data_IF_275156066428
#
_entry.id   IF_275156066428
#
_cell.length_a   1.000
_cell.length_b   1.000
_cell.length_c   1.000
_cell.angle_alpha   90.00
_cell.angle_beta   90.00
_cell.angle_gamma   90.00
#
_symmetry.space_group_name_H-M   'P 1'
#
loop_
_entity.id
_entity.type
_entity.pdbx_description
1 polymer ?
#
# COMPACT_ATOMS: atom_id res chain seq x y z
N UNK A 1 -4.93 -8.25 32.78
CA UNK A 1 -5.22 -7.79 30.86
C UNK A 1 -6.24 -9.42 30.69
N UNK A 2 -7.51 -9.03 30.52
CA UNK A 2 -8.43 -10.01 29.96
C UNK A 2 -8.77 -10.18 28.55
N UNK A 3 -8.61 -11.74 28.06
CA UNK A 3 -8.75 -11.88 26.60
C UNK A 3 -10.01 -11.59 25.98
N UNK A 4 -9.99 -11.18 24.67
CA UNK A 4 -10.97 -10.31 24.04
C UNK A 4 -11.12 -11.45 22.23
N UNK A 5 -12.06 -11.11 22.32
CA UNK A 5 -12.39 -11.77 20.80
C UNK A 5 -12.15 -10.93 19.12
N UNK A 6 -11.26 -10.66 18.81
CA UNK A 6 -11.16 -9.82 17.41
C UNK A 6 -11.44 -10.92 16.44
N UNK A 7 -11.90 -10.18 15.21
CA UNK A 7 -12.26 -10.49 14.09
C UNK A 7 -11.09 -9.91 12.87
N UNK A 8 -10.90 -10.74 11.94
CA UNK A 8 -10.11 -10.40 10.76
C UNK A 8 -11.02 -11.05 9.34
N UNK A 9 -12.25 -10.26 8.61
CA UNK A 9 -12.82 -10.99 7.25
C UNK A 9 -11.77 -9.83 6.32
N UNK A 10 -11.77 -11.16 5.23
CA UNK A 10 -10.85 -10.42 4.02
C UNK A 10 -11.28 -11.66 2.91
N UNK A 11 -11.71 -10.91 1.55
CA UNK A 11 -11.97 -11.34 0.38
C UNK A 11 -10.82 -12.59 -0.05
N UNK A 12 -10.69 -13.91 -0.62
CA UNK A 12 -9.55 -14.70 -1.43
C UNK A 12 -9.35 -14.12 -1.98
N UNK A 13 -9.40 -12.70 -2.88
CA UNK A 13 -8.30 -12.19 -3.97
C UNK A 13 -7.33 -11.66 -3.18
N UNK A 14 -7.04 -11.08 -2.46
CA UNK A 14 -6.15 -10.86 -1.33
C UNK A 14 -5.12 -12.05 -1.06
N UNK A 15 -5.40 -12.83 -1.86
CA UNK A 15 -4.27 -14.10 -1.74
C UNK A 15 -3.26 -14.26 -3.00
N UNK A 16 -3.82 -13.47 -3.60
CA UNK A 16 -3.23 -13.63 -5.18
C UNK A 16 -1.80 -13.19 -5.59
N UNK A 17 -0.91 -13.63 -6.15
CA UNK A 17 0.48 -13.26 -6.08
C UNK A 17 0.25 -12.26 -7.18
N UNK A 18 1.60 -11.42 -7.77
CA UNK A 18 1.25 -10.39 -8.85
C UNK A 18 2.12 -9.10 -7.67
N UNK A 19 1.71 -8.17 -8.89
CA UNK A 19 1.94 -6.53 -8.37
C UNK A 19 0.97 -6.11 -8.57
N UNK A 20 0.46 -5.57 -6.85
CA UNK A 20 -0.33 -4.46 -6.17
C UNK A 20 0.06 -3.82 -6.05
N UNK A 21 -0.74 -2.22 -5.96
CA UNK A 21 -0.83 -1.33 -5.27
C UNK A 21 -2.09 -1.31 -3.91
N UNK A 22 -1.58 -0.99 -3.12
CA UNK A 22 -2.21 -0.97 -1.61
C UNK A 22 -2.12 0.24 -0.85
N UNK A 23 -3.31 0.89 0.08
CA UNK A 23 -3.02 1.94 1.05
C UNK A 23 -3.48 1.34 2.40
N UNK A 24 -3.10 1.74 3.01
CA UNK A 24 -3.35 1.58 4.60
C UNK A 24 -3.92 2.43 4.86
N UNK A 25 -5.02 2.78 5.52
CA UNK A 25 -5.56 3.44 5.74
C UNK A 25 -6.05 3.26 8.01
N UNK A 26 -5.12 3.97 8.74
CA UNK A 26 -5.19 3.92 9.95
C UNK A 26 -5.67 5.34 10.48
N UNK A 27 -7.07 4.47 11.09
CA UNK A 27 -7.36 5.42 12.25
C UNK A 27 -6.82 5.36 13.53
N UNK A 28 -6.29 6.26 14.04
CA UNK A 28 -5.34 6.31 15.48
C UNK A 28 -6.25 6.50 16.84
N UNK A 29 -5.80 6.40 18.27
CA UNK A 29 -6.63 6.73 18.77
C UNK A 29 -7.10 8.19 19.51
N UNK A 30 -6.52 8.96 18.70
CA UNK A 30 -6.31 10.50 19.26
C UNK A 30 -7.39 11.16 17.62
N UNK A 31 -8.05 10.28 17.21
CA UNK A 31 -8.87 10.26 15.77
C UNK A 31 -8.28 10.99 14.74
N UNK A 32 -6.77 11.05 14.65
CA UNK A 32 -5.64 11.07 13.58
C UNK A 32 -6.16 10.07 12.17
N UNK A 33 -5.84 10.42 10.95
CA UNK A 33 -6.34 9.84 10.37
C UNK A 33 -4.74 9.91 8.95
N UNK A 34 -4.76 8.53 9.39
CA UNK A 34 -3.06 8.41 8.93
C UNK A 34 -3.34 7.32 7.87
N UNK A 35 -1.73 7.75 6.22
CA UNK A 35 -2.41 6.68 5.46
C UNK A 35 -0.97 6.51 5.18
N UNK A 36 -0.63 4.52 4.88
CA UNK A 36 0.62 4.37 3.80
C UNK A 36 0.68 4.43 2.84
N UNK A 37 1.38 4.25 1.86
CA UNK A 37 0.81 3.88 0.42
C UNK A 37 2.04 2.81 0.25
N UNK A 38 1.78 1.33 -0.79
CA UNK A 38 3.04 0.71 -1.04
C UNK A 38 2.28 -0.53 -1.96
N UNK A 39 3.61 -0.91 -2.35
CA UNK A 39 3.35 -2.17 -3.22
C UNK A 39 3.68 -3.06 -3.25
N UNK A 40 3.73 -4.44 -3.81
CA UNK A 40 3.89 -5.61 -3.86
C UNK A 40 4.76 -6.11 -5.22
N UNK A 41 6.08 -6.82 -5.11
CA UNK A 41 7.09 -7.10 -6.30
C UNK A 41 8.10 -5.91 -5.79
N UNK A 42 8.36 -5.16 -4.66
CA UNK A 42 9.53 -4.97 -4.17
C UNK A 42 10.92 -5.34 -4.05
N UNK A 43 10.84 -6.71 -3.92
CA UNK A 43 12.24 -7.39 -3.86
C UNK A 43 12.87 -7.97 -4.82
N UNK A 44 14.25 -7.86 -4.54
CA UNK A 44 15.17 -8.58 -5.94
C UNK A 44 14.73 -9.71 -6.55
N UNK A 45 14.26 -10.68 -5.93
CA UNK A 45 13.46 -11.97 -6.27
C UNK A 45 12.44 -11.46 -7.60
N UNK A 46 12.45 -12.41 -8.20
CA UNK A 46 11.27 -13.00 -8.94
C UNK A 46 9.59 -12.94 -8.73
N UNK A 47 9.96 -13.22 -6.97
CA UNK A 47 8.75 -13.27 -6.04
C UNK A 47 7.77 -12.35 -6.20
N UNK A 48 6.63 -11.81 -6.48
CA UNK A 48 6.07 -11.15 -5.97
C UNK A 48 4.55 -11.45 -5.11
N UNK A 49 4.99 -10.71 -4.07
CA UNK A 49 4.27 -11.42 -2.80
C UNK A 49 2.42 -10.76 -2.89
N UNK A 50 1.82 -11.58 -2.09
CA UNK A 50 0.13 -11.27 -1.92
C UNK A 50 0.19 -10.02 -1.19
N UNK A 51 -1.34 -9.53 -1.04
CA UNK A 51 -1.44 -8.42 -0.15
C UNK A 51 -1.98 -9.20 1.03
N UNK A 52 -2.18 -10.12 1.45
CA UNK A 52 -2.31 -11.07 2.74
C UNK A 52 -0.37 -11.28 3.26
N UNK A 53 0.15 -11.54 2.39
CA UNK A 53 1.63 -11.48 2.83
C UNK A 53 2.32 -10.27 3.27
N UNK A 54 2.17 -9.03 2.28
CA UNK A 54 2.48 -7.88 2.94
C UNK A 54 2.25 -6.97 4.42
N UNK A 55 0.70 -7.52 4.30
CA UNK A 55 -0.06 -7.13 5.81
C UNK A 55 0.46 -7.85 7.00
N UNK A 56 0.85 -8.94 7.12
CA UNK A 56 1.41 -9.60 7.79
C UNK A 56 2.67 -8.77 8.06
N UNK A 57 3.64 -8.46 7.33
CA UNK A 57 4.93 -8.08 7.45
C UNK A 57 4.98 -6.31 7.81
N UNK A 58 3.73 -5.98 7.33
CA UNK A 58 3.93 -4.62 7.79
C UNK A 58 3.72 -4.38 9.09
N UNK A 59 3.00 -5.12 10.20
CA UNK A 59 2.28 -4.80 11.18
C UNK A 59 3.36 -5.61 12.46
N UNK A 60 4.05 -6.69 11.47
CA UNK A 60 4.53 -7.49 12.77
C UNK A 60 5.35 -7.53 13.35
N UNK A 61 6.47 -8.00 13.98
CA UNK A 61 7.72 -8.15 14.55
C UNK A 61 8.97 -7.88 14.16
N UNK A 62 9.13 -8.54 13.08
CA UNK A 62 10.44 -8.71 11.97
C UNK A 62 11.14 -7.89 11.66
N UNK A 63 12.56 -7.75 12.22
CA UNK A 63 13.21 -6.27 12.33
C UNK A 63 13.42 -5.75 10.63
N UNK A 64 13.17 -6.45 9.77
CA UNK A 64 13.47 -5.75 8.54
C UNK A 64 12.15 -5.19 7.22
N UNK A 65 10.88 -5.85 8.11
CA UNK A 65 9.84 -5.64 7.48
C UNK A 65 8.54 -4.91 8.07
N UNK A 66 8.82 -4.78 8.99
CA UNK A 66 7.66 -3.69 9.74
C UNK A 66 7.45 -2.11 9.73
N UNK A 67 7.69 -1.83 8.15
CA UNK A 67 7.37 -0.72 7.87
C UNK A 67 6.26 0.18 8.31
N UNK A 68 4.99 -0.29 8.45
CA UNK A 68 3.98 0.36 8.77
C UNK A 68 3.81 0.74 10.23
N UNK A 69 4.62 -0.49 10.73
CA UNK A 69 4.79 0.05 12.54
C UNK A 69 5.59 0.83 13.06
N UNK A 70 7.23 1.21 11.84
CA UNK A 70 8.07 1.85 11.88
C UNK A 70 7.18 3.44 11.89
N UNK A 71 6.43 4.10 11.18
CA UNK A 71 6.29 5.21 10.53
C UNK A 71 5.11 5.70 11.57
N UNK A 72 3.99 4.29 12.19
CA UNK A 72 3.58 4.83 13.08
C UNK A 72 4.02 5.13 14.48
N UNK A 73 5.36 4.67 14.85
CA UNK A 73 6.17 4.93 16.01
C UNK A 73 6.80 6.24 15.71
N UNK A 74 7.02 6.18 14.40
CA UNK A 74 7.22 7.91 14.47
C UNK A 74 6.61 9.10 14.49
N UNK A 75 5.22 8.76 14.23
CA UNK A 75 4.03 9.79 14.50
C UNK A 75 3.49 9.51 16.13
N UNK A 76 3.98 9.38 16.30
CA UNK A 76 3.83 8.87 18.27
C UNK A 76 2.26 7.80 18.57
N UNK A 77 2.27 7.00 17.68
CA UNK A 77 1.27 6.11 17.62
C UNK A 77 1.11 4.45 18.05
N UNK A 78 0.62 4.02 18.73
CA UNK A 78 0.43 2.78 19.34
C UNK A 78 -0.12 1.65 18.55
N UNK A 79 0.37 0.63 17.85
CA UNK A 79 -0.54 0.21 16.46
C UNK A 79 -1.50 -0.48 17.43
N UNK A 80 -1.54 -0.93 18.36
CA UNK A 80 -2.58 -1.69 19.69
C UNK A 80 -3.79 -0.81 19.52
N UNK A 81 -3.78 0.21 19.43
CA UNK A 81 -5.15 1.09 19.74
C UNK A 81 -5.80 1.59 18.30
N UNK A 82 -5.28 1.11 17.63
CA UNK A 82 -5.61 1.67 16.62
C UNK A 82 -6.47 0.68 15.39
N UNK A 83 -7.43 1.23 14.41
CA UNK A 83 -8.31 0.36 13.44
C UNK A 83 -7.60 0.76 12.21
N UNK A 84 -7.43 -0.36 11.40
CA UNK A 84 -6.67 -0.34 10.36
C UNK A 84 -7.75 -0.66 9.32
N UNK A 85 -7.67 -0.45 7.65
CA UNK A 85 -8.36 -0.53 6.74
C UNK A 85 -7.40 -1.16 5.46
N UNK A 86 -7.24 -1.51 5.10
CA UNK A 86 -6.31 -2.21 3.85
C UNK A 86 -7.03 -2.42 2.55
N UNK A 87 -6.67 -1.29 1.60
CA UNK A 87 -6.96 -1.31 0.00
C UNK A 87 -6.16 -1.61 -0.77
N UNK A 88 -6.24 -2.84 -1.33
CA UNK A 88 -5.37 -3.27 -2.50
C UNK A 88 -6.21 -3.24 -3.71
N UNK A 89 -5.16 -3.12 -4.30
CA UNK A 89 -5.41 -2.86 -6.37
C UNK A 89 -4.74 -4.35 -6.99
N UNK A 90 -5.19 -4.51 -7.59
CA UNK A 90 -3.97 -5.72 -8.63
C UNK A 90 -5.27 -6.94 -8.79
N UNK A 91 -3.93 -7.93 -9.18
CA UNK A 91 -2.49 -7.57 -9.84
C UNK A 91 -2.30 -6.89 -10.67
N UNK A 92 -1.91 -5.62 -10.93
CA UNK A 92 -2.01 -4.91 -11.99
C UNK A 92 -0.78 -5.47 -13.45
N UNK A 93 -0.34 -6.73 -12.57
CA UNK A 93 1.31 -7.22 -13.61
C UNK A 93 1.06 -8.44 -13.13
N UNK A 94 1.45 -9.50 -13.65
CA UNK A 94 1.26 -10.92 -13.16
C UNK A 94 3.24 -10.78 -12.73
N UNK A 95 3.13 -11.55 -11.93
CA UNK A 95 4.24 -12.72 -11.65
C UNK A 95 5.51 -12.47 -12.95
N UNK A 96 6.96 -12.31 -13.04
CA UNK A 96 7.60 -12.48 -13.97
C UNK A 96 8.52 -13.73 -13.64
N UNK A 97 8.66 -14.73 -14.95
CA UNK A 97 9.35 -15.95 -14.59
C UNK A 97 10.57 -15.69 -14.72
N UNK A 98 11.70 -14.27 -14.88
CA UNK A 98 12.91 -14.43 -14.88
C UNK A 98 12.95 -13.01 -14.24
N UNK A 99 14.41 -12.56 -13.87
CA UNK A 99 14.67 -11.73 -13.46
C UNK A 99 14.89 -10.36 -13.87
N UNK A 100 15.04 -10.32 -15.43
CA UNK A 100 14.81 -9.06 -16.26
C UNK A 100 13.25 -8.82 -16.40
N UNK A 101 12.55 -9.25 -16.70
CA UNK A 101 11.02 -8.86 -16.51
C UNK A 101 10.15 -8.75 -15.20
N UNK A 102 11.07 -9.44 -14.13
CA UNK A 102 10.61 -9.04 -13.01
C UNK A 102 10.78 -7.37 -12.98
N UNK A 103 12.24 -7.34 -12.84
CA UNK A 103 13.18 -6.02 -12.81
C UNK A 103 12.57 -4.42 -13.56
N UNK A 104 11.47 -4.74 -14.71
CA UNK A 104 10.68 -3.98 -15.27
C UNK A 104 9.57 -3.97 -14.87
N UNK A 105 8.75 -4.75 -14.32
CA UNK A 105 7.43 -4.87 -13.58
C UNK A 105 7.55 -3.91 -12.76
N UNK A 106 8.54 -4.42 -11.94
CA UNK A 106 8.86 -3.58 -10.42
C UNK A 106 9.10 -1.73 -10.70
N UNK A 107 9.74 -1.71 -11.23
CA UNK A 107 10.02 0.13 -11.59
C UNK A 107 8.82 0.37 -12.44
N UNK A 108 7.41 -0.26 -13.37
CA UNK A 108 6.57 0.58 -13.54
C UNK A 108 5.71 0.76 -12.51
N UNK A 109 5.70 -0.22 -11.58
CA UNK A 109 4.84 -0.58 -10.32
C UNK A 109 5.53 0.67 -9.44
N UNK A 110 6.68 0.60 -8.97
CA UNK A 110 7.45 2.17 -8.36
C UNK A 110 7.23 3.21 -8.65
N UNK A 111 6.80 3.61 -10.21
CA UNK A 111 6.43 5.14 -10.58
C UNK A 111 4.88 5.29 -10.24
N UNK A 112 4.36 3.78 -10.37
CA UNK A 112 2.44 4.19 -9.93
C UNK A 112 2.26 4.63 -8.32
N UNK A 113 3.36 3.55 -7.33
CA UNK A 113 3.32 3.76 -6.34
C UNK A 113 3.53 4.97 -5.91
N UNK A 114 4.78 6.13 -5.99
CA UNK A 114 4.98 7.13 -5.80
C UNK A 114 3.85 8.02 -6.27
N UNK A 115 3.25 8.19 -7.79
CA UNK A 115 2.49 8.98 -8.31
C UNK A 115 1.13 8.84 -7.22
N UNK A 116 0.59 7.82 -7.00
CA UNK A 116 -0.41 7.58 -5.74
C UNK A 116 0.18 8.33 -4.88
N UNK A 117 0.89 7.84 -4.09
CA UNK A 117 1.09 8.62 -2.86
C UNK A 117 1.63 10.27 -3.07
N UNK A 118 1.86 10.98 -3.91
CA UNK A 118 1.82 12.03 -4.40
C UNK A 118 0.45 12.85 -4.50
N UNK A 119 -0.47 11.79 -5.07
CA UNK A 119 -1.38 12.48 -5.63
C UNK A 119 -2.58 12.48 -3.97
N UNK A 120 -2.46 11.41 -3.45
CA UNK A 120 -3.21 11.43 -1.87
C UNK A 120 -2.86 12.35 -1.24
N UNK A 121 -1.20 12.60 -1.02
CA UNK A 121 -1.40 13.86 -0.50
C UNK A 121 -1.53 15.56 -0.78
N UNK A 122 -1.67 14.96 -2.09
CA UNK A 122 -2.55 16.81 -3.03
C UNK A 122 -3.51 16.90 -2.63
N UNK A 123 -4.01 15.42 -2.38
CA UNK A 123 -5.82 16.18 -2.15
C UNK A 123 -5.67 15.55 -0.65
N UNK A 124 -5.03 15.63 0.37
CA UNK A 124 -5.48 16.16 1.31
C UNK A 124 -5.54 15.03 2.15
N UNK A 125 -4.61 14.02 2.01
CA UNK A 125 -4.88 12.52 3.05
C UNK A 125 -3.47 12.70 3.61
N UNK A 126 -3.31 12.60 4.97
CA UNK A 126 -2.00 12.41 5.57
C UNK A 126 -1.01 11.03 5.53
N UNK A 127 -0.64 11.02 4.31
CA UNK A 127 0.33 10.13 3.81
C UNK A 127 1.53 9.97 4.48
N UNK A 128 2.07 9.33 5.54
CA UNK A 128 3.11 8.86 6.44
C UNK A 128 4.24 8.46 5.50
N UNK A 129 4.37 8.00 4.81
CA UNK A 129 5.25 7.54 4.02
C UNK A 129 5.74 8.77 2.55
N UNK A 130 6.91 8.76 2.17
CA UNK A 130 7.80 9.29 0.96
C UNK A 130 8.14 8.08 0.43
N UNK A 131 7.49 7.88 -1.12
CA UNK A 131 7.63 7.50 -1.95
C UNK A 131 9.10 7.56 -3.00
N UNK A 132 10.10 7.22 -3.34
CA UNK A 132 11.27 7.82 -3.85
C UNK A 132 11.81 6.76 -5.00
N UNK A 133 11.10 7.45 -6.01
CA UNK A 133 11.66 6.84 -7.54
C UNK A 133 11.31 7.26 -8.46
N UNK A 134 12.80 7.08 -9.16
CA UNK A 134 13.20 8.32 -10.81
C UNK A 134 13.24 7.53 -11.66
N UNK A 135 12.37 6.58 -11.98
CA UNK A 135 11.30 6.33 -13.01
C UNK A 135 10.89 6.61 -13.81
N UNK A 136 10.57 6.13 -15.15
CA UNK A 136 9.27 7.20 -15.41
C UNK A 136 8.40 6.59 -15.30
N UNK A 137 7.19 7.46 -15.19
CA UNK A 137 5.85 6.99 -15.07
C UNK A 137 4.82 6.63 -16.32
N UNK A 138 4.21 5.66 -15.83
CA UNK A 138 2.65 4.97 -17.06
C UNK A 138 2.00 5.62 -16.74
N UNK A 139 1.67 7.04 -17.32
CA UNK A 139 0.62 7.55 -17.15
C UNK A 139 -0.48 7.10 -17.52
N UNK A 140 -1.07 6.13 -18.38
CA UNK A 140 -2.38 5.34 -18.60
C UNK A 140 -2.81 4.27 -17.33
N UNK A 141 -1.68 3.20 -16.96
CA UNK A 141 -1.70 1.98 -16.08
C UNK A 141 -1.78 3.28 -14.70
N UNK A 142 -1.29 4.03 -14.69
CA UNK A 142 -1.68 5.05 -13.41
C UNK A 142 -3.17 5.50 -13.12
N UNK A 143 -3.28 6.04 -14.59
CA UNK A 143 -5.29 6.44 -14.24
C UNK A 143 -6.00 5.64 -13.84
N UNK A 144 -5.60 4.13 -14.55
CA UNK A 144 -6.41 3.39 -14.28
C UNK A 144 -6.48 2.63 -12.62
N UNK A 145 -5.10 2.74 -12.38
CA UNK A 145 -5.17 2.67 -10.68
C UNK A 145 -5.83 3.67 -9.84
N UNK A 146 -5.42 5.63 -10.28
CA UNK A 146 -6.07 6.28 -9.32
C UNK A 146 -7.76 5.85 -9.20
N UNK A 147 -8.54 5.98 -10.60
CA UNK A 147 -9.89 5.48 -10.62
C UNK A 147 -10.08 4.68 -9.67
N UNK A 148 -9.69 3.50 -9.58
CA UNK A 148 -9.85 2.34 -8.80
C UNK A 148 -9.94 2.90 -7.05
N UNK A 149 -9.17 3.78 -7.11
CA UNK A 149 -8.28 4.06 -5.83
C UNK A 149 -9.77 5.52 -5.35
N UNK A 150 -9.40 5.83 -6.18
CA UNK A 150 -10.46 7.19 -5.99
C UNK A 150 -11.84 6.38 -5.71
N UNK A 151 -12.50 5.20 -5.92
CA UNK A 151 -13.73 4.74 -5.55
C UNK A 151 -14.38 4.53 -4.19
N UNK A 152 -12.59 4.29 -2.85
CA UNK A 152 -12.46 4.46 -2.15
C UNK A 152 -11.99 5.61 -1.10
N UNK A 153 -11.31 6.10 -2.28
CA UNK A 153 -10.83 7.83 -1.34
C UNK A 153 -11.35 8.79 -2.31
N UNK A 154 -12.26 9.28 -2.54
CA UNK A 154 -13.25 10.02 -3.07
C UNK A 154 -12.21 11.93 -3.47
N UNK A 155 -12.01 11.62 -2.72
CA UNK A 155 -10.52 13.24 -2.51
C UNK A 155 -10.02 13.09 -3.88
N UNK A 156 -9.34 11.83 -4.17
CA UNK A 156 -8.61 11.89 -5.33
C UNK A 156 -9.06 11.61 -6.57
N UNK A 157 -10.88 12.02 -6.56
CA UNK A 157 -11.33 13.00 -8.02
C UNK A 157 -11.82 14.23 -7.88
N UNK A 158 -11.03 15.03 -6.74
CA UNK A 158 -11.78 16.22 -7.17
C UNK A 158 -10.61 17.12 -7.78
N UNK A 159 -9.58 17.00 -8.36
CA UNK A 159 -8.76 17.51 -9.21
C UNK A 159 -9.14 17.46 -10.85
N UNK A 160 -10.41 16.99 -10.97
CA UNK A 160 -11.03 16.97 -12.27
C UNK A 160 -11.17 18.55 -12.52
N UNK A 161 -10.60 19.42 -12.55
CA UNK A 161 -10.96 20.74 -12.82
C UNK A 161 -10.12 21.42 -13.93
#
# INVERSE_FOLDING_TARGET
MSAETEMLNFDGGFLRRGFWIYVWQVMAPDDRELYYVGRTGDSSSCNAQSPFNRMGQHLGFAKNSNMLRKYLSRHGVEPNGCKFRLVAHGPILDEAENLQTHQERRDRVAGIEKALAEAMGVAGYDVMNTVKCRKALDASMFAEVRDAFALEFPRLQADTG
#
